data_IF_176089736317
#
_entry.id   IF_176089736317
#
_cell.length_a   1.000
_cell.length_b   1.000
_cell.length_c   1.000
_cell.angle_alpha   90.00
_cell.angle_beta   90.00
_cell.angle_gamma   90.00
#
_symmetry.space_group_name_H-M   'P 1'
#
loop_
_entity.id
_entity.type
_entity.pdbx_description
1 polymer ?
#
# COMPACT_ATOMS: atom_id res chain seq x y z
N UNK A 1 -26.20 8.25 -13.13
CA UNK A 1 -25.21 7.48 -13.09
C UNK A 1 -24.37 8.06 -12.45
N UNK A 2 -24.51 7.01 -10.65
CA UNK A 2 -23.26 7.86 -10.02
C UNK A 2 -21.52 7.20 -10.56
N UNK A 3 -21.09 7.56 -10.12
CA UNK A 3 -19.67 7.41 -10.78
C UNK A 3 -19.40 6.71 -9.05
N UNK A 4 -18.98 5.78 -9.20
CA UNK A 4 -18.51 5.42 -7.81
C UNK A 4 -17.09 5.84 -8.04
N UNK A 5 -16.69 6.66 -6.83
CA UNK A 5 -15.20 7.22 -6.96
C UNK A 5 -14.50 5.67 -6.28
N UNK A 6 -13.83 5.41 -7.27
CA UNK A 6 -12.68 4.05 -6.72
C UNK A 6 -11.70 4.96 -6.07
N UNK A 7 -11.58 4.73 -5.03
CA UNK A 7 -10.49 5.49 -3.84
C UNK A 7 -9.15 4.55 -4.02
N UNK A 8 -9.78 3.12 -3.90
CA UNK A 8 -8.77 1.92 -3.47
C UNK A 8 -8.82 1.36 -5.18
N UNK A 9 -7.33 1.17 -6.11
CA UNK A 9 -7.40 0.40 -7.22
C UNK A 9 -6.48 -0.86 -6.80
N UNK A 10 -6.87 -1.75 -6.82
CA UNK A 10 -6.25 -3.49 -7.22
C UNK A 10 -5.28 -3.62 -7.38
N UNK A 11 -4.18 -4.31 -6.93
CA UNK A 11 -2.58 -4.10 -7.62
C UNK A 11 -2.60 -4.55 -9.04
N UNK A 12 -3.34 -6.00 -9.43
CA UNK A 12 -3.82 -6.82 -10.05
C UNK A 12 -4.16 -6.07 -11.92
N UNK A 13 -4.87 -4.85 -11.49
CA UNK A 13 -5.24 -4.23 -12.55
C UNK A 13 -4.36 -2.35 -12.68
N UNK A 14 -3.55 -2.60 -11.89
CA UNK A 14 -2.33 -1.30 -11.79
C UNK A 14 -1.59 -1.53 -12.60
N UNK A 15 -0.72 -0.13 -12.91
CA UNK A 15 0.52 0.04 -13.35
C UNK A 15 1.65 0.73 -12.66
N UNK A 16 1.11 1.03 -11.84
CA UNK A 16 1.79 1.61 -10.57
C UNK A 16 2.33 0.55 -9.55
N UNK A 17 1.43 0.07 -8.96
CA UNK A 17 1.89 -0.66 -7.77
C UNK A 17 1.31 -2.13 -7.86
N UNK A 18 1.54 -3.29 -7.64
CA UNK A 18 1.05 -4.94 -7.45
C UNK A 18 0.46 -5.28 -6.26
N UNK A 19 0.29 -4.54 -5.50
CA UNK A 19 -0.82 -4.25 -4.13
C UNK A 19 -1.69 -2.97 -4.26
N UNK A 20 -3.07 -3.27 -3.68
CA UNK A 20 -4.08 -2.47 -3.40
C UNK A 20 -3.15 -1.21 -2.79
N UNK A 21 -4.00 -0.62 -3.50
CA UNK A 21 -3.32 1.17 -2.85
C UNK A 21 -4.24 2.30 -3.37
N UNK A 22 -3.85 3.55 -3.04
CA UNK A 22 -5.23 4.43 -3.48
C UNK A 22 -4.89 5.26 -4.46
N UNK A 23 -5.88 5.37 -5.58
CA UNK A 23 -5.64 6.21 -7.07
C UNK A 23 -5.00 6.68 -6.94
N UNK A 24 -4.51 7.17 -7.85
CA UNK A 24 -3.40 8.07 -8.25
C UNK A 24 -2.12 8.39 -7.52
N UNK A 25 -1.76 7.24 -6.51
CA UNK A 25 -0.69 7.03 -5.45
C UNK A 25 -0.32 5.95 -5.76
N UNK A 26 0.97 5.98 -4.58
CA UNK A 26 1.80 4.33 -5.08
C UNK A 26 1.56 4.06 -3.32
N UNK A 27 0.64 5.27 -2.43
CA UNK A 27 0.89 4.53 -1.34
C UNK A 27 -0.36 3.38 -1.19
N UNK A 28 0.15 2.52 -0.56
CA UNK A 28 -0.52 0.88 -0.66
C UNK A 28 -1.46 1.44 0.58
N UNK A 29 -2.50 0.54 0.95
CA UNK A 29 -3.55 -0.38 1.86
C UNK A 29 -3.10 -0.42 3.08
N UNK A 30 -1.84 -1.56 2.90
CA UNK A 30 -1.22 -2.11 4.10
C UNK A 30 -0.25 -1.11 4.48
N UNK A 31 0.36 -0.33 3.75
CA UNK A 31 1.15 1.17 4.10
C UNK A 31 0.12 2.42 5.17
N UNK A 32 -0.93 2.85 4.78
CA UNK A 32 -2.02 3.12 5.95
C UNK A 32 -2.35 2.43 6.52
N UNK A 33 -2.58 1.18 6.39
CA UNK A 33 -3.08 0.22 8.40
C UNK A 33 -1.78 -0.14 8.80
N UNK A 34 -0.77 0.06 8.61
CA UNK A 34 0.97 0.31 9.19
C UNK A 34 0.81 1.14 9.79
N UNK A 35 0.92 2.61 9.05
CA UNK A 35 1.14 3.86 9.46
C UNK A 35 -0.36 4.30 11.08
N UNK A 36 -1.01 4.15 10.86
CA UNK A 36 -1.98 4.46 11.63
C UNK A 36 -2.67 3.21 12.87
N UNK A 37 -2.74 2.29 12.56
CA UNK A 37 -3.18 1.34 13.77
C UNK A 37 -1.72 0.71 14.27
N UNK A 38 -0.69 0.31 13.76
CA UNK A 38 0.68 0.06 14.03
C UNK A 38 1.64 0.98 14.81
N UNK A 39 1.44 2.36 14.33
CA UNK A 39 2.58 3.47 14.15
C UNK A 39 1.67 4.43 14.63
N UNK A 40 0.47 4.37 15.25
CA UNK A 40 0.01 5.29 15.87
C UNK A 40 -0.14 6.54 15.57
N UNK A 41 -0.46 6.82 13.83
CA UNK A 41 -0.21 8.10 13.37
C UNK A 41 -1.62 8.49 13.51
N UNK A 42 -2.13 9.37 13.10
CA UNK A 42 -3.39 10.04 13.22
C UNK A 42 -3.36 10.42 11.24
N UNK A 43 -4.96 9.54 10.96
CA UNK A 43 -5.06 9.83 9.55
C UNK A 43 -5.05 10.71 9.01
N UNK A 44 -5.24 11.87 9.73
CA UNK A 44 -4.85 13.50 9.18
C UNK A 44 -3.46 13.54 8.41
N UNK A 45 -2.50 13.26 9.54
CA UNK A 45 -1.20 13.44 9.51
C UNK A 45 -0.62 12.30 8.46
N UNK A 46 -1.21 11.42 8.45
CA UNK A 46 -1.00 10.24 7.00
C UNK A 46 -1.24 11.06 5.56
N UNK A 47 -2.45 11.63 5.72
CA UNK A 47 -3.35 12.53 4.68
C UNK A 47 -1.85 13.72 4.60
N UNK A 48 -2.00 14.47 5.26
CA UNK A 48 -0.92 15.70 4.78
C UNK A 48 0.33 15.27 4.43
N UNK A 49 0.88 13.98 5.07
CA UNK A 49 2.46 13.57 4.46
C UNK A 49 2.22 13.11 3.36
N UNK A 50 1.74 12.77 2.76
CA UNK A 50 1.45 12.37 1.40
C UNK A 50 0.57 12.36 -0.10
N UNK A 51 -0.05 14.10 0.65
CA UNK A 51 -0.64 14.88 0.02
C UNK A 51 -1.98 13.97 -0.72
N UNK A 52 -2.68 13.03 0.33
CA UNK A 52 -3.65 12.21 0.11
C UNK A 52 -5.45 13.15 0.41
N UNK A 53 -6.20 12.76 -0.29
CA UNK A 53 -7.94 13.35 0.37
C UNK A 53 -7.68 12.27 1.85
N UNK A 54 -8.37 12.85 2.88
CA UNK A 54 -8.99 12.38 4.11
C UNK A 54 -9.02 10.79 4.01
N UNK A 55 -10.64 11.49 2.87
CA UNK A 55 -11.53 10.23 2.41
C UNK A 55 -11.01 9.12 2.36
N UNK A 56 -9.49 9.28 1.32
CA UNK A 56 -8.89 7.91 0.69
C UNK A 56 -8.20 7.17 1.98
N UNK A 57 -7.86 7.81 2.59
CA UNK A 57 -7.04 7.24 4.08
C UNK A 57 -8.26 6.50 4.62
N UNK A 58 -9.14 6.98 5.10
CA UNK A 58 -10.25 6.08 6.07
C UNK A 58 -10.69 5.22 4.74
N UNK A 59 -10.89 5.16 3.20
CA UNK A 59 -11.49 4.18 2.39
C UNK A 59 -9.79 3.32 2.27
N UNK A 60 -8.74 3.48 2.17
CA UNK A 60 -7.85 2.74 2.58
C UNK A 60 -7.88 1.35 3.50
N UNK A 61 -8.31 1.81 5.02
CA UNK A 61 -8.29 1.06 6.35
C UNK A 61 -9.63 0.94 6.22
N UNK A 62 -10.82 0.86 5.54
CA UNK A 62 -12.20 0.40 5.19
C UNK A 62 -12.21 -0.90 4.73
N UNK A 63 -11.14 -0.25 3.72
CA UNK A 63 -10.31 -1.71 2.14
C UNK A 63 -10.14 -2.85 3.49
N UNK A 64 -8.88 -2.43 3.68
CA UNK A 64 -7.62 -3.42 5.07
C UNK A 64 -8.72 -4.59 5.52
N UNK A 65 -9.96 -3.73 6.27
CA UNK A 65 -10.24 -4.79 6.78
C UNK A 65 -10.98 -5.61 6.74
N UNK A 66 -12.22 -5.26 4.99
CA UNK A 66 -13.25 -5.93 4.43
C UNK A 66 -12.41 -6.45 3.33
N UNK A 67 -10.98 -7.08 3.10
CA UNK A 67 -10.42 -7.98 2.60
C UNK A 67 -9.50 -8.51 2.95
N UNK A 68 -8.99 -9.28 3.75
CA UNK A 68 -8.50 -9.84 4.80
C UNK A 68 -7.28 -10.43 4.05
N UNK A 69 -8.15 -11.26 2.90
CA UNK A 69 -7.69 -12.27 2.34
C UNK A 69 -7.00 -11.48 1.02
N UNK A 70 -6.88 -10.83 0.52
CA UNK A 70 -6.32 -9.64 -0.17
C UNK A 70 -5.11 -9.44 0.10
N UNK A 71 -5.08 -8.58 1.71
CA UNK A 71 -4.41 -8.37 2.51
C UNK A 71 -3.08 -9.60 2.49
N UNK A 72 -2.98 -10.67 2.50
CA UNK A 72 -2.34 -11.73 3.23
C UNK A 72 -1.97 -12.18 1.68
N UNK A 73 -2.84 -12.12 0.79
CA UNK A 73 -2.01 -12.36 -0.46
C UNK A 73 -1.21 -11.60 -1.22
N UNK A 74 -1.45 -10.09 -1.15
CA UNK A 74 -0.50 -9.02 -0.74
C UNK A 74 1.01 -9.41 0.19
N UNK A 75 0.61 -9.39 1.28
CA UNK A 75 2.19 -9.79 1.75
C UNK A 75 2.70 -11.00 1.15
N UNK A 76 1.75 -12.30 1.09
CA UNK A 76 3.06 -13.36 0.42
C UNK A 76 3.61 -13.28 -0.88
N UNK A 77 3.01 -12.49 -1.80
CA UNK A 77 3.46 -11.85 -2.91
C UNK A 77 4.29 -11.68 -2.94
N UNK A 78 4.71 -10.08 -1.99
CA UNK A 78 5.68 -9.02 -1.74
C UNK A 78 6.91 -9.62 -1.00
N UNK A 79 6.78 -11.01 -0.12
CA UNK A 79 7.68 -12.08 0.51
C UNK A 79 8.71 -12.97 -0.41
N UNK A 80 7.55 -13.18 -1.57
CA UNK A 80 7.86 -13.83 -2.18
C UNK A 80 9.13 -13.38 -3.55
N UNK A 81 8.61 -12.02 -3.69
CA UNK A 81 9.39 -11.40 -4.29
C UNK A 81 10.92 -10.30 -3.50
N UNK A 82 10.57 -10.37 -2.20
CA UNK A 82 11.55 -10.39 -1.59
C UNK A 82 13.14 -11.74 -1.64
N UNK A 83 12.34 -12.30 -1.19
CA UNK A 83 13.21 -13.89 -1.31
C UNK A 83 13.87 -14.12 -2.73
N UNK A 84 13.04 -14.15 -3.87
CA UNK A 84 13.65 -14.22 -4.93
C UNK A 84 14.52 -13.40 -5.44
N UNK A 85 14.61 -12.38 -5.36
CA UNK A 85 15.61 -11.36 -5.42
C UNK A 85 16.74 -11.22 -4.22
N UNK A 86 16.89 -11.72 -2.87
CA UNK A 86 17.27 -11.64 -1.92
C UNK A 86 19.08 -11.66 -2.30
N UNK A 87 19.71 -12.42 -3.12
CA UNK A 87 20.93 -12.87 -2.96
C UNK A 87 21.31 -11.63 -4.47
N UNK A 88 20.63 -10.82 -4.80
CA UNK A 88 20.86 -9.81 -5.89
C UNK A 88 20.47 -8.59 -5.18
N UNK A 89 19.96 -8.30 -3.99
CA UNK A 89 19.43 -6.97 -3.63
C UNK A 89 21.28 -6.13 -3.17
N UNK A 90 21.34 -5.15 -3.53
CA UNK A 90 22.28 -4.22 -3.08
C UNK A 90 21.84 -3.60 -1.55
N UNK A 91 22.31 -3.84 -0.77
CA UNK A 91 21.53 -3.63 0.73
C UNK A 91 22.54 -2.52 1.35
N UNK A 92 23.57 -2.20 0.58
CA UNK A 92 24.67 -1.25 1.11
C UNK A 92 25.29 -0.27 0.51
N UNK A 93 25.99 1.25 0.24
CA UNK A 93 27.01 1.64 -0.93
C UNK A 93 28.65 0.53 -0.77
N UNK A 94 28.36 -0.23 -0.20
CA UNK A 94 29.29 -1.70 -0.55
C UNK A 94 29.08 -3.11 -1.38
N UNK A 95 28.17 -2.79 -1.84
CA UNK A 95 27.27 -3.63 -2.93
C UNK A 95 27.40 -3.35 -4.44
N UNK A 96 28.01 -1.65 -4.68
CA UNK A 96 28.21 -0.99 -5.59
C UNK A 96 29.71 -0.99 -6.07
N UNK A 97 29.71 -1.94 -7.17
CA UNK A 97 31.31 -2.05 -7.78
C UNK A 97 31.23 -0.22 -8.85
#
# INVERSE_FOLDING_TARGET
MATQEHWIVDGGESTVHDEPHIAESRITVRSVHESVESGDIDPETVAARHNLDIAAVYHALAYYHEHPERMRAAEREREETVEANRDRAVTGPDDLE
#
